data_IF_663893331607
#
_entry.id   IF_663893331607
#
_cell.length_a   1.000
_cell.length_b   1.000
_cell.length_c   1.000
_cell.angle_alpha   90.00
_cell.angle_beta   90.00
_cell.angle_gamma   90.00
#
_symmetry.space_group_name_H-M   'P 1'
#
loop_
_entity.id
_entity.type
_entity.pdbx_description
1 polymer ?
#
# COMPACT_ATOMS: atom_id res chain seq x y z
N UNK A 1 7.64 -18.34 24.15
CA UNK A 1 7.83 -18.09 22.99
C UNK A 1 8.50 -19.12 21.81
N UNK A 2 7.77 -19.47 20.65
CA UNK A 2 8.68 -20.20 19.18
C UNK A 2 9.95 -19.17 19.43
N UNK A 3 11.06 -19.55 19.26
CA UNK A 3 12.33 -18.54 18.51
C UNK A 3 11.72 -18.57 17.09
N UNK A 4 11.76 -17.10 16.62
CA UNK A 4 11.58 -17.00 15.20
C UNK A 4 12.55 -17.24 14.20
N UNK A 5 12.51 -17.81 13.37
CA UNK A 5 13.29 -18.77 12.05
C UNK A 5 14.37 -17.21 11.59
N UNK A 6 15.68 -17.85 11.41
CA UNK A 6 16.24 -16.67 10.79
C UNK A 6 15.85 -15.57 9.59
N UNK A 7 15.33 -16.87 8.79
CA UNK A 7 14.63 -15.86 6.79
C UNK A 7 13.03 -15.46 8.07
N UNK A 8 12.99 -15.05 9.21
CA UNK A 8 11.54 -14.59 9.62
C UNK A 8 12.45 -13.11 10.04
N UNK A 9 13.50 -13.12 10.50
CA UNK A 9 14.02 -11.87 10.97
C UNK A 9 14.73 -11.12 9.68
N UNK A 10 14.63 -11.64 8.89
CA UNK A 10 15.39 -11.15 7.97
C UNK A 10 14.73 -10.59 6.92
N UNK A 11 13.20 -10.82 6.47
CA UNK A 11 11.99 -10.51 6.00
C UNK A 11 11.61 -9.11 7.06
N UNK A 12 11.16 -9.26 8.45
CA UNK A 12 10.85 -8.46 8.97
C UNK A 12 12.04 -6.85 9.25
N UNK A 13 13.26 -7.64 9.23
CA UNK A 13 14.61 -6.55 8.91
C UNK A 13 14.19 -6.04 7.57
N UNK A 14 13.91 -6.33 6.73
CA UNK A 14 14.11 -6.17 5.01
C UNK A 14 12.20 -5.33 5.01
N UNK A 15 11.69 -5.57 5.68
CA UNK A 15 10.21 -4.82 5.75
C UNK A 15 10.53 -3.29 6.12
N UNK A 16 10.80 -3.09 7.56
CA UNK A 16 11.90 -1.76 7.85
C UNK A 16 12.67 -1.13 7.30
N UNK A 17 13.83 -2.00 6.81
CA UNK A 17 14.63 -0.95 5.95
C UNK A 17 14.17 -0.23 4.47
N UNK A 18 13.43 -1.29 3.85
CA UNK A 18 12.72 -0.89 2.40
C UNK A 18 11.68 0.44 2.98
N UNK A 19 10.95 -0.15 3.97
CA UNK A 19 9.98 0.91 3.93
C UNK A 19 10.64 2.69 4.50
N UNK A 20 11.45 2.10 5.01
CA UNK A 20 12.06 3.94 5.37
C UNK A 20 12.79 3.87 4.41
N UNK A 21 13.91 3.22 4.07
CA UNK A 21 14.73 4.33 2.84
C UNK A 21 14.91 3.72 1.45
N UNK A 22 13.75 2.48 1.30
CA UNK A 22 13.31 2.25 -0.35
C UNK A 22 14.36 1.17 -1.17
N UNK A 23 14.20 0.94 -2.25
CA UNK A 23 15.16 -0.47 -2.70
C UNK A 23 16.59 -0.44 -3.21
N UNK A 24 16.87 0.91 -3.42
CA UNK A 24 18.00 1.33 -3.83
C UNK A 24 19.22 1.45 -2.27
N UNK A 25 18.76 1.99 -1.74
CA UNK A 25 19.43 2.36 -0.23
C UNK A 25 19.33 1.44 0.86
N UNK A 26 18.38 0.31 0.70
CA UNK A 26 18.66 -0.77 1.59
C UNK A 26 19.09 -2.23 1.58
N UNK A 27 20.89 -1.73 1.30
CA UNK A 27 21.43 -2.68 1.38
C UNK A 27 21.67 -4.14 1.70
N UNK A 28 21.83 -5.35 0.81
CA UNK A 28 21.90 -6.67 1.83
C UNK A 28 22.21 -6.66 3.41
N UNK A 29 23.92 -6.14 3.18
CA UNK A 29 24.81 -6.42 4.38
C UNK A 29 23.97 -5.56 5.61
N UNK A 30 22.93 -4.11 4.87
CA UNK A 30 22.33 -3.53 6.00
C UNK A 30 21.15 -4.08 6.68
N UNK A 31 20.44 -4.95 6.02
CA UNK A 31 19.42 -5.69 6.28
C UNK A 31 19.87 -7.19 7.22
N UNK A 32 20.60 -7.98 6.93
CA UNK A 32 21.54 -8.86 7.62
C UNK A 32 21.92 -8.47 8.80
N UNK A 33 22.41 -6.99 9.09
CA UNK A 33 22.94 -6.38 10.34
C UNK A 33 21.78 -6.31 10.85
N UNK A 34 20.89 -5.13 10.45
CA UNK A 34 19.46 -5.26 11.37
C UNK A 34 18.79 -6.92 11.42
N UNK A 35 18.98 -7.61 11.34
CA UNK A 35 18.35 -8.76 11.90
C UNK A 35 19.37 -9.70 12.52
N UNK A 36 20.13 -8.81 12.68
CA UNK A 36 21.26 -10.05 13.61
C UNK A 36 21.62 -11.31 13.41
N UNK A 37 21.63 -11.32 11.96
CA UNK A 37 22.25 -12.33 11.22
C UNK A 37 23.59 -12.26 11.20
N UNK A 38 24.99 -13.51 10.92
CA UNK A 38 25.71 -13.53 10.20
C UNK A 38 25.78 -13.17 8.81
N UNK A 39 26.53 -12.72 8.28
CA UNK A 39 27.60 -12.19 7.06
C UNK A 39 27.42 -13.55 6.39
N UNK A 40 26.52 -13.57 4.83
CA UNK A 40 26.61 -14.66 4.25
C UNK A 40 25.07 -15.24 4.04
N UNK A 41 24.25 -15.53 5.57
CA UNK A 41 23.34 -15.99 5.49
C UNK A 41 22.20 -15.67 5.08
N UNK A 42 22.41 -14.56 4.80
CA UNK A 42 21.37 -14.21 3.36
C UNK A 42 21.30 -15.11 2.04
N UNK A 43 22.33 -15.23 1.63
CA UNK A 43 22.26 -16.59 -0.11
C UNK A 43 21.95 -17.44 0.63
N UNK A 44 21.47 -18.11 1.92
CA UNK A 44 21.21 -20.07 2.23
C UNK A 44 19.50 -19.70 2.25
N UNK A 45 19.22 -18.75 2.28
CA UNK A 45 17.41 -18.22 2.35
C UNK A 45 16.82 -17.82 0.97
N UNK A 46 17.60 -16.66 0.30
CA UNK A 46 17.32 -15.51 -0.99
C UNK A 46 18.09 -16.00 -1.63
N UNK A 47 17.95 -16.43 -3.06
CA UNK A 47 18.64 -16.54 -4.15
C UNK A 47 19.26 -15.12 -4.66
N UNK A 48 18.20 -14.26 -4.76
CA UNK A 48 18.37 -12.64 -4.94
C UNK A 48 18.14 -11.55 -3.95
N UNK A 49 18.32 -10.85 -4.33
CA UNK A 49 17.86 -9.01 -3.46
C UNK A 49 16.54 -9.27 -4.20
N UNK A 50 15.92 -9.03 -5.14
CA UNK A 50 14.77 -9.01 -5.92
C UNK A 50 13.66 -10.12 -5.36
N UNK A 51 14.16 -11.23 -5.59
CA UNK A 51 13.46 -12.57 -4.95
C UNK A 51 12.77 -12.17 -3.24
N UNK A 52 13.93 -11.62 -2.17
CA UNK A 52 13.47 -11.17 -1.09
C UNK A 52 12.67 -9.77 -1.34
N UNK A 53 12.80 -9.01 -1.78
CA UNK A 53 11.65 -7.65 -2.44
C UNK A 53 10.49 -8.01 -2.43
N UNK A 54 10.76 -9.39 -3.41
CA UNK A 54 9.08 -9.98 -3.79
C UNK A 54 8.59 -10.23 -2.59
N UNK A 55 9.11 -10.90 -1.87
CA UNK A 55 8.77 -11.26 -0.62
C UNK A 55 8.09 -10.46 0.70
N UNK A 56 8.93 -9.55 0.68
CA UNK A 56 9.06 -8.08 1.71
C UNK A 56 7.34 -7.20 0.53
N UNK A 57 7.42 -7.65 -0.48
CA UNK A 57 6.55 -6.99 -0.95
C UNK A 57 5.18 -7.65 -0.81
N UNK A 58 4.84 -8.52 -0.37
CA UNK A 58 3.75 -9.83 -0.36
C UNK A 58 3.53 -9.28 0.87
N UNK A 59 4.58 -9.26 2.26
CA UNK A 59 4.17 -9.08 3.77
C UNK A 59 3.33 -7.32 3.49
N UNK A 60 4.35 -6.47 3.17
CA UNK A 60 3.49 -5.31 3.52
C UNK A 60 1.97 -5.18 2.60
N UNK A 61 1.62 -5.99 1.27
CA UNK A 61 0.67 -6.03 0.68
C UNK A 61 -0.43 -6.78 1.65
N UNK A 62 -0.24 -7.80 2.29
CA UNK A 62 -0.73 -8.47 3.36
C UNK A 62 -1.35 -7.48 4.68
N UNK A 63 -0.23 -6.65 4.70
CA UNK A 63 -0.64 -5.70 5.93
C UNK A 63 -1.90 -4.43 4.97
N UNK A 64 -1.41 -4.23 4.37
CA UNK A 64 -2.25 -3.42 3.55
C UNK A 64 -4.06 -3.73 3.35
N UNK A 65 -3.83 -5.22 2.57
CA UNK A 65 -5.14 -6.02 2.91
C UNK A 65 -6.14 -5.78 3.84
N UNK A 66 -5.26 -6.25 4.48
CA UNK A 66 -5.93 -6.98 6.20
C UNK A 66 -6.58 -5.20 6.72
N UNK A 67 -5.76 -4.37 6.25
CA UNK A 67 -6.44 -2.68 6.50
C UNK A 67 -7.67 -2.52 5.54
N UNK A 68 -7.39 -2.51 4.36
CA UNK A 68 -8.77 -2.70 3.33
C UNK A 68 -10.04 -3.95 4.02
N UNK A 69 -9.75 -4.63 4.26
CA UNK A 69 -10.81 -5.66 4.47
C UNK A 69 -11.40 -4.91 6.02
N UNK A 70 -10.92 -4.94 6.91
CA UNK A 70 -11.07 -4.04 7.77
C UNK A 70 -12.02 -2.73 7.53
N UNK A 71 -11.40 -1.97 6.87
CA UNK A 71 -12.26 -0.66 6.49
C UNK A 71 -13.73 -1.14 5.49
N UNK A 72 -13.73 -2.02 4.79
CA UNK A 72 -14.84 -2.29 4.06
C UNK A 72 -15.53 -3.08 4.63
N UNK A 73 -15.58 -3.45 5.62
CA UNK A 73 -16.40 -4.84 6.16
C UNK A 73 -17.49 -3.96 6.40
N UNK A 74 -18.49 -5.09 5.91
CA UNK A 74 -19.72 -5.17 6.17
C UNK A 74 -20.95 -4.80 7.17
N UNK A 75 -20.88 -3.92 8.40
CA UNK A 75 -20.75 -3.57 9.67
C UNK A 75 -22.72 -2.69 9.54
N UNK A 76 -23.23 -2.33 8.61
CA UNK A 76 -24.01 -1.31 8.20
C UNK A 76 -24.06 -0.27 7.78
N UNK A 77 -22.42 0.21 7.78
CA UNK A 77 -22.26 1.58 6.92
C UNK A 77 -22.14 1.92 5.56
N UNK A 78 -22.72 2.69 4.82
CA UNK A 78 -23.23 2.50 3.41
C UNK A 78 -21.41 2.74 2.73
N UNK A 79 -21.52 2.13 1.17
CA UNK A 79 -20.26 2.27 1.02
C UNK A 79 -19.42 3.20 0.71
N UNK A 80 -19.85 4.60 0.41
CA UNK A 80 -19.21 5.83 1.03
C UNK A 80 -18.38 5.84 1.89
N UNK A 81 -19.40 5.85 3.26
CA UNK A 81 -18.89 5.68 4.50
C UNK A 81 -17.50 4.90 4.44
N UNK A 82 -17.43 3.18 4.39
CA UNK A 82 -16.11 2.48 4.50
C UNK A 82 -15.10 2.81 3.85
N UNK A 83 -15.02 3.47 2.03
CA UNK A 83 -14.35 4.20 1.17
C UNK A 83 -13.81 5.30 1.69
N UNK A 84 -14.34 6.02 3.03
CA UNK A 84 -14.14 7.11 3.45
C UNK A 84 -13.34 6.82 4.55
N UNK A 85 -13.48 5.90 5.32
CA UNK A 85 -12.82 4.87 6.61
C UNK A 85 -11.52 4.58 6.42
N UNK A 86 -11.72 3.84 4.72
CA UNK A 86 -10.04 3.37 4.85
C UNK A 86 -9.04 4.27 4.36
N UNK A 87 -9.86 5.43 4.02
CA UNK A 87 -8.76 6.70 3.62
C UNK A 87 -8.30 7.29 5.13
N UNK A 88 -9.33 7.12 5.77
CA UNK A 88 -8.69 8.40 7.32
C UNK A 88 -8.23 7.27 8.15
N UNK A 89 -8.30 6.10 8.07
CA UNK A 89 -7.30 4.58 8.85
C UNK A 89 -5.78 4.93 8.32
N UNK A 90 -5.70 5.04 6.77
CA UNK A 90 -4.81 5.23 6.50
C UNK A 90 -3.79 6.61 7.00
N UNK A 91 -4.65 7.50 6.23
CA UNK A 91 -4.34 8.50 7.15
C UNK A 91 -3.32 8.91 8.24
N UNK A 92 -4.70 8.09 9.63
CA UNK A 92 -3.94 7.88 11.04
C UNK A 92 -2.54 7.66 10.53
N UNK A 93 -2.19 6.35 10.11
CA UNK A 93 -1.16 5.84 9.90
C UNK A 93 0.07 6.48 9.39
N UNK A 94 -0.23 7.12 8.53
CA UNK A 94 0.37 8.07 7.82
C UNK A 94 0.91 9.64 8.83
N UNK A 95 0.09 9.89 9.75
CA UNK A 95 0.63 10.79 10.81
C UNK A 95 1.55 10.38 11.83
N UNK A 96 1.52 8.80 12.36
CA UNK A 96 1.56 8.08 13.26
C UNK A 96 3.46 8.22 13.00
N UNK A 97 4.03 8.13 11.79
CA UNK A 97 5.42 8.45 11.10
C UNK A 97 5.70 9.74 10.41
N UNK A 98 4.95 10.31 11.03
CA UNK A 98 5.43 12.44 10.69
C UNK A 98 5.31 12.93 9.10
N UNK A 99 4.27 12.19 8.66
CA UNK A 99 3.86 12.19 6.89
C UNK A 99 5.66 11.65 6.22
N UNK A 100 6.53 10.73 7.02
CA UNK A 100 8.07 10.60 6.38
C UNK A 100 7.95 9.58 5.19
N UNK A 101 6.77 8.64 5.57
CA UNK A 101 6.49 7.77 4.98
C UNK A 101 5.19 7.70 3.91
N UNK A 102 5.49 6.79 2.63
CA UNK A 102 4.39 6.63 1.69
C UNK A 102 4.54 5.13 1.69
N UNK A 103 3.65 4.93 0.87
CA UNK A 103 2.82 3.39 0.32
C UNK A 103 4.07 3.08 -0.54
N UNK A 104 4.81 1.74 0.70
CA UNK A 104 5.71 1.02 0.08
C UNK A 104 5.43 0.20 -1.63
N UNK A 105 4.62 0.15 -1.70
CA UNK A 105 4.08 -0.67 -3.02
C UNK A 105 4.55 0.33 -4.07
N UNK A 106 3.72 1.89 -3.93
CA UNK A 106 3.84 2.80 -5.03
C UNK A 106 5.71 3.28 -5.17
N UNK A 107 6.16 3.27 -3.93
CA UNK A 107 7.68 4.29 -3.54
C UNK A 107 8.67 2.80 -4.92
N UNK A 108 8.45 1.31 -4.59
CA UNK A 108 8.82 0.52 -5.09
C UNK A 108 8.88 0.33 -6.79
N UNK A 109 7.15 0.99 -7.40
CA UNK A 109 6.74 1.19 -8.59
C UNK A 109 8.03 2.16 -8.89
N UNK A 110 8.29 2.76 -8.29
CA UNK A 110 8.98 4.18 -9.44
C UNK A 110 10.29 3.47 -9.13
N UNK A 111 11.02 3.21 -8.19
CA UNK A 111 12.19 2.58 -8.19
C UNK A 111 12.44 1.47 -9.18
N UNK A 112 12.07 0.71 -8.98
CA UNK A 112 11.99 -1.02 -9.67
C UNK A 112 11.52 -1.43 -10.43
N UNK A 113 10.29 -1.08 -11.33
CA UNK A 113 10.05 -1.22 -12.79
C UNK A 113 10.37 -1.42 -13.75
N UNK A 114 11.23 -0.23 -14.03
CA UNK A 114 11.77 -0.09 -15.11
C UNK A 114 13.35 -1.05 -15.04
N UNK A 115 13.21 -1.57 -14.04
CA UNK A 115 15.27 -2.61 -13.86
C UNK A 115 14.89 -3.91 -13.49
N UNK A 116 13.60 -4.14 -13.06
CA UNK A 116 13.18 -5.19 -12.65
C UNK A 116 12.00 -6.12 -12.71
N UNK A 117 11.85 -6.68 -14.36
CA UNK A 117 10.96 -7.45 -14.56
C UNK A 117 10.24 -8.29 -13.75
N UNK A 118 10.61 -9.28 -12.71
CA UNK A 118 10.25 -9.70 -12.11
C UNK A 118 9.56 -9.44 -10.88
N UNK A 119 9.90 -8.22 -10.29
CA UNK A 119 9.01 -6.70 -9.79
C UNK A 119 8.31 -5.88 -9.90
N UNK A 120 8.31 -5.71 -11.34
CA UNK A 120 7.32 -5.01 -12.60
C UNK A 120 5.91 -5.89 -12.19
N UNK A 121 6.12 -7.32 -12.87
CA UNK A 121 5.08 -8.01 -12.81
C UNK A 121 4.10 -8.03 -11.70
N UNK A 122 5.11 -8.43 -10.67
CA UNK A 122 4.19 -9.21 -9.28
C UNK A 122 3.35 -7.03 -8.65
N UNK A 123 4.23 -6.52 -8.94
CA UNK A 123 3.46 -4.75 -8.64
C UNK A 123 1.73 -4.72 -9.62
N UNK A 124 2.20 -5.57 -10.73
CA UNK A 124 0.92 -5.33 -11.54
C UNK A 124 -0.25 -5.62 -10.88
N UNK A 125 0.53 -7.65 -10.22
CA UNK A 125 -0.67 -8.07 -9.85
C UNK A 125 -0.83 -7.54 -8.72
N UNK A 126 0.04 -7.03 -7.55
CA UNK A 126 -0.78 -6.27 -6.32
C UNK A 126 -1.42 -5.35 -6.52
N UNK A 127 -1.49 -4.53 -7.69
CA UNK A 127 -2.14 -3.55 -8.18
C UNK A 127 -3.73 -3.70 -8.33
N UNK A 128 -3.59 -5.04 -9.24
CA UNK A 128 -4.92 -5.45 -9.49
C UNK A 128 -5.69 -6.25 -8.39
N UNK A 129 -4.73 -6.97 -8.04
CA UNK A 129 -5.77 -7.20 -6.45
C UNK A 129 -6.44 -6.52 -5.35
N UNK A 130 -5.25 -5.49 -5.52
CA UNK A 130 -5.65 -4.29 -4.65
C UNK A 130 -7.45 -3.48 -4.99
N UNK A 131 -7.17 -3.20 -6.18
CA UNK A 131 -8.31 -2.42 -7.02
C UNK A 131 -9.50 -3.18 -6.07
N UNK A 132 -9.77 -5.09 -6.34
CA UNK A 132 -10.68 -5.29 -6.46
C UNK A 132 -11.40 -5.11 -5.39
N UNK A 133 -11.46 -4.96 -3.88
CA UNK A 133 -12.22 -4.90 -2.64
C UNK A 133 -12.91 -3.31 -3.15
N UNK A 134 -12.30 -2.25 -3.74
CA UNK A 134 -12.60 -0.89 -3.85
C UNK A 134 -13.85 -1.17 -4.81
N UNK A 135 -13.23 -1.76 -6.40
CA UNK A 135 -14.38 -1.49 -7.33
C UNK A 135 -15.87 -2.46 -6.91
N UNK A 136 -15.43 -3.29 -5.76
CA UNK A 136 -16.72 -4.29 -5.32
C UNK A 136 -17.67 -3.46 -4.72
N UNK A 137 -16.88 -2.81 -3.41
CA UNK A 137 -17.34 -1.63 -2.71
C UNK A 137 -18.42 -0.42 -3.34
N UNK A 138 -17.62 -0.17 -4.24
CA UNK A 138 -18.21 1.02 -5.49
C UNK A 138 -19.47 0.50 -5.92
N UNK A 139 -19.47 -0.75 -6.54
CA UNK A 139 -20.34 -1.32 -7.57
C UNK A 139 -21.44 -1.44 -6.56
N UNK A 140 -21.56 -1.66 -5.49
CA UNK A 140 -22.87 -1.93 -4.14
C UNK A 140 -23.32 -0.45 -3.63
N UNK A 141 -22.15 0.36 -4.20
CA UNK A 141 -22.85 1.72 -3.67
C UNK A 141 -23.49 2.60 -4.85
N UNK A 142 -22.16 1.79 -6.08
CA UNK A 142 -24.19 2.38 -7.35
C UNK A 142 -25.40 1.70 -7.10
N UNK A 143 -25.25 0.37 -6.57
CA UNK A 143 -26.67 0.12 -6.83
C UNK A 143 -27.35 -0.19 -5.72
N UNK A 144 -26.89 0.90 -4.74
CA UNK A 144 -27.73 1.18 -3.71
C UNK A 144 -28.34 3.05 -3.92
N UNK A 145 -27.99 3.22 -5.40
CA UNK A 145 -27.73 4.93 -5.44
C UNK A 145 -27.08 5.78 -4.89
N UNK A 146 -26.15 5.41 -3.81
CA UNK A 146 -25.12 6.33 -3.65
C UNK A 146 -23.55 7.33 -4.43
N UNK A 147 -23.83 6.26 -5.10
CA UNK A 147 -22.58 6.74 -6.55
C UNK A 147 -23.42 6.58 -7.64
N UNK A 148 -22.69 7.25 -8.36
CA UNK A 148 -23.03 7.51 -9.90
C UNK A 148 -22.70 6.25 -10.64
N UNK A 149 -23.78 5.91 -11.44
CA UNK A 149 -23.37 4.75 -12.57
C UNK A 149 -22.85 5.58 -13.34
N UNK A 150 -21.99 6.33 -13.89
CA UNK A 150 -21.69 7.19 -14.68
C UNK A 150 -20.24 6.77 -15.54
N UNK A 151 -19.70 6.15 -14.84
CA UNK A 151 -18.04 5.39 -14.72
C UNK A 151 -18.80 4.19 -14.50
N UNK A 152 -17.56 3.29 -14.54
CA UNK A 152 -17.55 1.74 -14.65
C UNK A 152 -17.06 1.60 -13.11
N UNK A 153 -17.44 0.89 -11.84
CA UNK A 153 -16.44 0.62 -10.59
C UNK A 153 -15.61 0.65 -10.79
N UNK A 154 -14.93 -0.52 -12.17
CA UNK A 154 -13.34 -0.56 -12.16
C UNK A 154 -12.66 0.26 -12.36
N UNK A 155 -12.93 1.56 -13.25
CA UNK A 155 -12.69 2.63 -13.62
C UNK A 155 -12.18 3.77 -11.92
N UNK A 156 -13.28 3.70 -11.67
CA UNK A 156 -13.59 4.75 -10.44
C UNK A 156 -12.51 3.80 -9.36
N UNK A 157 -12.42 2.32 -9.23
CA UNK A 157 -11.37 2.12 -8.15
C UNK A 157 -9.99 2.75 -8.39
N UNK A 158 -9.64 2.11 -9.62
CA UNK A 158 -8.20 2.35 -10.48
C UNK A 158 -7.99 3.82 -10.03
N UNK A 159 -9.27 4.95 -10.44
CA UNK A 159 -9.07 6.36 -9.98
C UNK A 159 -8.30 6.67 -8.85
N UNK A 160 -9.52 5.89 -7.82
CA UNK A 160 -9.14 6.29 -6.19
C UNK A 160 -8.18 5.87 -5.98
N UNK A 161 -7.74 4.85 -6.68
CA UNK A 161 -5.88 4.27 -5.92
C UNK A 161 -5.10 5.15 -6.23
N UNK A 162 -5.10 5.05 -7.77
CA UNK A 162 -4.21 5.84 -8.41
C UNK A 162 -3.75 7.42 -7.92
N UNK A 163 -4.80 8.26 -7.64
CA UNK A 163 -5.10 8.98 -7.08
C UNK A 163 -4.69 9.76 -5.72
N UNK A 164 -5.27 8.68 -5.20
CA UNK A 164 -4.46 8.39 -3.46
C UNK A 164 -3.04 8.19 -2.94
N UNK A 165 -2.22 7.46 -4.22
CA UNK A 165 -1.18 7.51 -4.10
C UNK A 165 -0.45 8.72 -4.47
N UNK A 166 -0.78 9.59 -5.70
CA UNK A 166 -0.41 10.61 -6.26
C UNK A 166 -0.50 11.49 -4.62
N UNK A 167 -1.34 11.72 -4.16
CA UNK A 167 -1.81 12.61 -3.07
C UNK A 167 -0.90 11.91 -1.71
N UNK A 168 -0.46 10.90 -1.61
CA UNK A 168 0.46 10.52 -0.55
C UNK A 168 1.90 10.70 -0.69
N UNK A 169 2.44 10.53 -2.01
CA UNK A 169 3.79 11.23 -2.94
C UNK A 169 3.28 12.65 -2.27
N UNK A 170 2.66 13.57 -2.56
CA UNK A 170 2.96 14.73 -2.42
C UNK A 170 3.06 14.81 -0.77
N UNK A 171 2.44 14.56 0.27
CA UNK A 171 2.29 14.05 1.60
C UNK A 171 3.39 14.07 2.12
N UNK A 172 4.46 12.75 1.32
CA UNK A 172 5.60 12.86 1.93
C UNK A 172 6.57 13.99 1.59
N UNK A 173 6.49 14.91 0.61
CA UNK A 173 7.24 15.83 -0.07
C UNK A 173 7.00 16.89 0.55
N UNK A 174 5.64 17.25 0.72
CA UNK A 174 4.95 18.64 2.16
C UNK A 174 5.52 18.07 3.40
N UNK A 175 5.70 17.05 4.03
CA UNK A 175 5.34 16.94 5.42
C UNK A 175 4.57 17.56 6.03
N UNK A 176 3.55 17.08 4.92
CA UNK A 176 2.00 17.69 5.58
C UNK A 176 0.54 16.72 5.13
N UNK A 177 -0.30 16.86 5.93
CA UNK A 177 -1.67 16.16 5.98
C UNK A 177 -2.61 17.31 4.46
N UNK A 178 -2.69 18.07 4.41
CA UNK A 178 -3.05 19.09 3.72
C UNK A 178 -3.39 18.39 2.17
N UNK A 179 -2.38 17.54 1.34
CA UNK A 179 -2.71 17.08 0.07
C UNK A 179 -3.50 15.76 -0.13
N UNK A 180 -3.15 14.73 1.21
CA UNK A 180 -4.64 13.96 1.60
C UNK A 180 -5.91 14.58 2.09
N UNK A 181 -5.78 15.18 3.00
CA UNK A 181 -7.24 15.80 2.93
C UNK A 181 -7.71 17.27 1.82
N UNK A 182 -7.23 16.87 1.28
CA UNK A 182 -7.93 18.25 -0.17
C UNK A 182 -8.46 16.72 -0.90
N UNK A 183 -7.13 15.81 -1.31
CA UNK A 183 -8.04 14.31 -2.22
C UNK A 183 -9.58 13.66 -1.57
N UNK A 184 -9.26 14.16 -0.34
CA UNK A 184 -10.55 13.56 0.47
C UNK A 184 -11.63 14.55 0.09
N UNK A 185 -11.37 15.84 0.17
CA UNK A 185 -12.38 16.68 0.01
C UNK A 185 -13.28 16.85 -1.47
N UNK A 186 -12.62 16.51 -2.29
CA UNK A 186 -12.61 16.94 -3.60
C UNK A 186 -13.36 15.59 -4.06
N UNK A 187 -12.59 14.04 -3.69
CA UNK A 187 -13.13 12.82 -4.26
C UNK A 187 -14.33 12.69 -3.88
N UNK A 188 -15.37 12.74 -2.41
CA UNK A 188 -16.07 12.95 -2.20
C UNK A 188 -17.39 13.70 -2.27
N UNK A 189 -16.82 14.74 -2.51
CA UNK A 189 -17.90 16.08 -3.12
C UNK A 189 -17.77 15.78 -4.35
N UNK A 190 -17.61 15.07 -5.00
CA UNK A 190 -17.43 15.00 -6.83
C UNK A 190 -17.58 13.61 -6.90
N UNK A 191 -16.73 12.77 -7.17
CA UNK A 191 -16.90 11.68 -7.41
C UNK A 191 -18.23 10.86 -6.85
N UNK A 192 -18.01 10.46 -5.63
CA UNK A 192 -18.58 9.52 -4.47
C UNK A 192 -19.65 10.93 -3.90
N UNK A 193 -20.06 12.11 -4.10
CA UNK A 193 -21.04 12.67 -3.56
C UNK A 193 -22.06 12.38 -4.15
N UNK A 194 -23.44 12.61 -3.73
CA UNK A 194 -25.03 12.73 -4.02
C UNK A 194 -24.56 13.92 -4.66
N UNK A 195 -25.32 13.95 -6.50
CA UNK A 195 -26.03 14.86 -6.75
C UNK A 195 -27.00 15.42 -6.02
#
# INVERSE_FOLDING_TARGET
MARQSLRENLLEAGFQTIWNSGYAAAGVRDIVAAAGARPGSFTNHFASKEEFVGEVLERYFAYVSGLVESALAQDGTPPVGRLRRYLDVVTLKLEAHDWARGCMIGNLSLETAVYSEPLRLRLADIFERWRQPFAACIAEGQSAGDITKALDAEDLADFLLSSWQGAMLRMKVERSPEPLERFKKIIFSTVFGRE
#
